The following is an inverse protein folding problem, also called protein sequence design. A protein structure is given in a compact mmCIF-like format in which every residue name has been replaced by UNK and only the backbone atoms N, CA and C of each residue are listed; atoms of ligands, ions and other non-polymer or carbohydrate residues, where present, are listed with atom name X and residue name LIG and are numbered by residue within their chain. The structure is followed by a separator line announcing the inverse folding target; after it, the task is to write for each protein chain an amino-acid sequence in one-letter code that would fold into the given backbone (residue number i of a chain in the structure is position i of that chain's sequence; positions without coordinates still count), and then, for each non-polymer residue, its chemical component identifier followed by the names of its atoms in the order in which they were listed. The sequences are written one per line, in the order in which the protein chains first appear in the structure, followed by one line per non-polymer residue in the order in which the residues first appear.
data_IF_854719026951
#
_entry.id   IF_854719026951
#
_cell.length_a   1.000
_cell.length_b   1.000
_cell.length_c   1.000
_cell.angle_alpha   90.00
_cell.angle_beta   90.00
_cell.angle_gamma   90.00
#
_symmetry.space_group_name_H-M   'P 1'
#
loop_
_entity.id
_entity.type
_entity.pdbx_description
1 polymer ?
#
# COMPACT_ATOMS: atom_id res chain seq x y z
N UNK A 1 4.20 -14.49 10.40
CA UNK A 1 3.17 -13.42 10.24
C UNK A 1 2.66 -13.26 9.29
N UNK A 2 1.17 -13.09 8.36
CA UNK A 2 1.08 -12.57 7.24
C UNK A 2 0.80 -11.26 7.22
N UNK A 3 1.34 -10.10 6.55
CA UNK A 3 1.44 -8.89 6.80
C UNK A 3 1.16 -8.58 5.49
N UNK A 4 -0.34 -8.07 4.78
CA UNK A 4 -0.58 -7.22 3.96
C UNK A 4 -0.57 -5.76 4.48
N UNK A 5 -0.07 -4.97 3.10
CA UNK A 5 0.20 -3.67 3.49
C UNK A 5 0.01 -2.59 2.01
N UNK A 6 -0.67 -1.54 2.44
CA UNK A 6 -1.71 -0.75 1.19
C UNK A 6 -0.74 0.37 1.45
N UNK A 7 0.24 0.84 0.38
CA UNK A 7 1.37 2.09 0.62
C UNK A 7 1.81 2.61 -0.65
N UNK A 8 2.42 3.93 -0.85
CA UNK A 8 3.28 4.16 -1.57
C UNK A 8 4.47 2.73 -1.55
N UNK A 9 5.37 2.63 -2.68
CA UNK A 9 6.42 1.68 -2.73
C UNK A 9 7.26 1.34 -4.05
N UNK A 10 8.42 1.55 -3.62
CA UNK A 10 9.28 2.33 -5.28
C UNK A 10 8.97 3.16 -5.92
N UNK A 11 8.93 4.40 -4.87
CA UNK A 11 8.62 5.65 -5.35
C UNK A 11 9.35 6.31 -4.21
N UNK A 12 9.75 7.91 -5.01
CA UNK A 12 10.18 9.10 -3.98
C UNK A 12 9.66 9.91 -3.09
N UNK A 13 8.72 8.87 -2.77
CA UNK A 13 7.45 10.28 -1.66
C UNK A 13 8.23 9.50 -0.47
N UNK A 14 7.81 10.40 0.64
CA UNK A 14 8.29 10.01 1.83
C UNK A 14 7.49 9.31 2.74
N UNK A 15 6.30 9.02 2.11
CA UNK A 15 5.45 7.83 2.39
C UNK A 15 6.30 6.26 1.90
N UNK A 16 6.50 6.66 0.95
CA UNK A 16 7.63 5.38 0.27
C UNK A 16 8.43 5.04 1.13
N UNK A 17 9.25 5.95 1.37
CA UNK A 17 10.55 5.73 2.43
C UNK A 17 9.99 5.52 3.52
N UNK A 18 8.99 5.64 4.32
CA UNK A 18 8.93 5.16 5.82
C UNK A 18 8.38 3.45 5.18
N UNK A 19 7.30 3.49 4.45
CA UNK A 19 6.78 2.00 4.22
C UNK A 19 8.03 1.15 4.23
N UNK A 20 8.84 1.40 3.19
CA UNK A 20 10.17 0.45 2.33
C UNK A 20 11.06 0.32 3.64
N UNK A 21 11.33 0.78 4.19
CA UNK A 21 12.27 0.67 5.66
C UNK A 21 11.72 -0.22 6.47
N UNK A 22 10.84 0.08 7.11
CA UNK A 22 9.67 -0.88 7.87
C UNK A 22 9.51 -2.32 7.44
N UNK A 23 8.43 -2.48 5.84
CA UNK A 23 8.55 -3.53 5.24
C UNK A 23 9.75 -4.74 5.02
N UNK A 24 10.85 -4.28 4.54
CA UNK A 24 11.86 -4.56 4.11
C UNK A 24 12.51 -5.40 5.69
N UNK A 25 12.28 -4.68 6.91
CA UNK A 25 12.58 -5.05 7.90
C UNK A 25 12.28 -6.22 8.64
N UNK A 26 10.48 -6.51 8.13
CA UNK A 26 9.25 -7.52 8.58
C UNK A 26 9.74 -8.66 7.70
N UNK A 27 10.46 -8.65 6.15
CA UNK A 27 10.95 -9.76 5.55
C UNK A 27 12.07 -10.37 6.01
N UNK A 28 13.32 -9.59 6.45
CA UNK A 28 14.23 -9.49 7.26
C UNK A 28 14.17 -10.55 8.22
N UNK A 29 13.15 -10.31 9.05
CA UNK A 29 12.81 -11.25 10.31
C UNK A 29 11.96 -11.88 9.54
N UNK A 30 11.70 -12.90 9.17
CA UNK A 30 11.05 -13.72 8.27
C UNK A 30 9.53 -13.64 8.33
N UNK A 31 9.17 -12.36 8.07
CA UNK A 31 8.05 -12.27 7.82
C UNK A 31 7.18 -11.96 6.73
N UNK A 32 6.11 -12.84 6.34
CA UNK A 32 5.69 -12.70 5.04
C UNK A 32 4.84 -11.60 4.29
N UNK A 33 5.39 -10.57 3.83
CA UNK A 33 4.79 -9.36 3.56
C UNK A 33 4.17 -9.41 2.13
N UNK A 34 3.14 -8.69 1.84
CA UNK A 34 2.36 -8.25 0.51
C UNK A 34 2.33 -6.71 0.67
N UNK A 35 2.71 -6.22 -0.81
CA UNK A 35 2.34 -4.73 -0.33
C UNK A 35 1.84 -4.76 -1.76
N UNK A 36 0.41 -3.73 -1.39
CA UNK A 36 -0.06 -3.18 -2.91
C UNK A 36 0.00 -1.81 -2.68
N UNK A 37 0.55 -1.79 -3.94
CA UNK A 37 1.06 0.07 -4.26
C UNK A 37 0.33 0.27 -5.67
N UNK A 38 0.75 1.77 -5.77
CA UNK A 38 0.40 2.58 -6.90
C UNK A 38 0.63 1.63 -8.07
N UNK A 39 0.29 1.89 -8.97
CA UNK A 39 0.23 1.89 -10.77
C UNK A 39 1.10 2.78 -11.43
N UNK A 40 1.99 2.36 -12.05
CA UNK A 40 3.46 3.19 -12.77
C UNK A 40 2.88 4.08 -13.25
N UNK A 41 1.67 4.03 -13.86
CA UNK A 41 1.37 5.42 -14.48
C UNK A 41 0.69 6.59 -13.83
N UNK A 42 0.30 6.19 -12.58
CA UNK A 42 -0.28 6.94 -11.42
C UNK A 42 0.09 6.36 -10.44
N UNK A 43 1.10 6.90 -9.80
CA UNK A 43 1.87 7.16 -8.54
C UNK A 43 1.69 7.84 -7.54
N UNK A 44 2.23 8.25 -6.18
CA UNK A 44 2.80 9.66 -5.47
C UNK A 44 3.99 8.93 -5.38
N UNK A 45 4.83 11.02 -6.09
CA UNK A 45 5.96 10.91 -5.41
C UNK A 45 6.01 11.30 -7.32
N UNK A 46 7.44 11.57 -7.85
CA UNK A 46 7.94 12.07 -9.10
C UNK A 46 8.32 11.60 -9.87
N UNK A 47 9.35 10.28 -9.21
CA UNK A 47 10.09 9.08 -9.72
C UNK A 47 9.59 7.67 -9.00
N UNK A 48 9.89 6.64 -9.98
CA UNK A 48 9.87 5.42 -9.65
C UNK A 48 11.42 5.17 -9.12
N UNK A 49 11.68 4.86 -8.04
CA UNK A 49 13.17 4.33 -7.26
C UNK A 49 13.61 3.17 -7.59
N UNK A 50 12.88 1.69 -8.16
CA UNK A 50 13.20 0.89 -8.32
C UNK A 50 12.69 0.36 -10.05
N UNK A 51 13.31 -0.23 -10.63
CA UNK A 51 13.16 -0.70 -12.33
C UNK A 51 12.43 -1.96 -11.79
N UNK A 52 12.57 -3.11 -10.92
CA UNK A 52 11.65 -4.00 -11.27
C UNK A 52 11.53 -4.15 -9.83
N UNK A 53 9.90 -4.25 -9.14
CA UNK A 53 9.45 -4.64 -8.30
C UNK A 53 9.71 -5.86 -7.74
N UNK A 54 9.82 -6.03 -6.19
CA UNK A 54 10.10 -7.43 -5.37
C UNK A 54 8.86 -8.71 -5.69
N UNK A 55 9.15 -9.27 -5.71
CA UNK A 55 8.30 -10.77 -5.65
C UNK A 55 6.67 -10.49 -4.73
N UNK A 56 6.48 -9.72 -3.57
CA UNK A 56 6.02 -9.58 -2.73
C UNK A 56 5.13 -8.29 -3.14
N UNK A 57 5.12 -7.26 -4.45
CA UNK A 57 4.75 -6.46 -4.48
C UNK A 57 3.77 -6.31 -5.35
N UNK A 58 2.90 -6.02 -5.74
CA UNK A 58 1.60 -6.11 -6.39
C UNK A 58 0.64 -4.35 -6.53
N UNK A 59 1.17 -3.71 -7.53
CA UNK A 59 0.93 -2.59 -8.20
C UNK A 59 -1.25 -3.02 -8.67
N UNK A 60 -1.99 -2.24 -7.98
CA UNK A 60 -3.51 -2.56 -8.37
C UNK A 60 -4.22 -1.61 -7.73
N UNK A 61 -3.38 -0.09 -7.92
CA UNK A 61 -4.67 0.98 -7.43
C UNK A 61 -3.77 2.22 -8.05
N UNK A 62 -5.02 3.45 -7.92
CA UNK A 62 -3.99 4.24 -8.83
C UNK A 62 -4.00 5.65 -7.72
N UNK A 63 -3.69 6.84 -8.12
CA UNK A 63 -3.76 7.77 -6.93
C UNK A 63 -6.06 8.51 -6.73
N UNK A 64 -5.94 9.26 -5.36
CA UNK A 64 -7.44 9.34 -5.34
C UNK A 64 -7.42 10.74 -5.99
N UNK A 65 -6.46 11.50 -6.53
CA UNK A 65 -6.45 12.77 -7.61
C UNK A 65 -5.71 12.36 -8.91
N UNK A 66 -5.92 11.24 -9.38
CA UNK A 66 -5.45 11.21 -10.93
C UNK A 66 -7.33 9.97 -10.95
N UNK A 67 -6.43 8.69 -11.65
CA UNK A 67 -7.26 7.68 -12.27
C UNK A 67 -8.28 7.22 -11.34
N UNK A 68 -7.91 7.20 -9.73
CA UNK A 68 -8.91 6.67 -8.60
C UNK A 68 -9.13 5.37 -9.12
N UNK A 69 -7.91 4.47 -10.09
CA UNK A 69 -8.25 3.32 -10.40
C UNK A 69 -7.78 2.53 -8.71
N UNK A 70 -8.32 1.20 -8.60
CA UNK A 70 -8.74 0.07 -7.77
C UNK A 70 -9.23 -0.78 -8.03
N UNK A 71 -8.51 -2.29 -8.56
CA UNK A 71 -8.39 -3.46 -8.96
C UNK A 71 -8.55 -4.23 -7.19
N UNK A 72 -9.49 -4.51 -6.62
CA UNK A 72 -9.42 -5.09 -5.41
C UNK A 72 -9.82 -6.70 -5.47
N UNK A 73 -9.36 -7.52 -6.45
CA UNK A 73 -8.95 -8.89 -6.51
C UNK A 73 -8.25 -9.19 -5.80
N UNK A 74 -7.04 -8.36 -6.34
CA UNK A 74 -5.17 -9.30 -5.16
C UNK A 74 -5.56 -8.48 -3.72
N UNK A 75 -6.40 -7.87 -3.42
CA UNK A 75 -6.64 -7.57 -1.88
C UNK A 75 -7.41 -8.31 -1.12
N UNK A 76 -8.92 -8.87 -2.02
CA UNK A 76 -10.07 -9.79 -1.64
C UNK A 76 -9.50 -10.86 -1.44
N UNK A 77 -8.59 -11.50 -2.54
CA UNK A 77 -7.96 -13.10 -2.74
C UNK A 77 -7.47 -13.48 -1.39
N UNK A 78 -6.22 -12.64 -1.06
CA UNK A 78 -5.91 -13.04 0.59
C UNK A 78 -6.46 -12.64 1.50
N UNK A 79 -7.59 -13.22 1.77
CA UNK A 79 -8.56 -13.27 3.34
C UNK A 79 -7.42 -13.66 4.22
N UNK A 80 -6.43 -13.62 4.34
CA UNK A 80 -5.61 -14.48 5.70
C UNK A 80 -4.50 -13.37 5.84
N UNK A 81 -4.54 -12.22 6.11
CA UNK A 81 -3.64 -11.55 6.97
C UNK A 81 -3.78 -11.02 8.41
N UNK A 82 -2.90 -11.65 9.29
CA UNK A 82 -2.67 -11.25 10.44
C UNK A 82 -3.17 -9.57 11.00
N UNK A 83 -2.21 -9.07 10.03
CA UNK A 83 -2.41 -7.66 10.14
C UNK A 83 -1.94 -7.14 8.66
N UNK A 84 -3.21 -5.59 8.61
CA UNK A 84 -3.62 -5.18 7.02
C UNK A 84 -3.34 -3.64 7.89
N UNK A 85 -2.36 -3.27 7.35
CA UNK A 85 -1.44 -2.00 7.06
C UNK A 85 -1.98 -1.07 5.66
N UNK A 86 -2.35 0.13 6.34
CA UNK A 86 -2.68 1.23 5.40
C UNK A 86 -1.54 2.32 5.98
N UNK A 87 -1.54 2.79 4.27
CA UNK A 87 -0.71 4.25 5.22
C UNK A 87 -1.22 5.31 3.71
N UNK A 88 -1.10 7.26 4.07
CA UNK A 88 -1.55 7.54 3.69
C UNK A 88 -3.28 7.54 2.81
N UNK A 89 -3.59 7.25 3.63
CA UNK A 89 -5.66 7.54 3.23
C UNK A 89 -5.37 8.28 2.42
N UNK A 90 -5.39 9.35 1.89
CA UNK A 90 -5.45 11.10 1.83
C UNK A 90 -5.27 10.71 0.04
N UNK A 91 -3.89 9.73 -0.08
CA UNK A 91 -3.66 9.61 -1.81
C UNK A 91 -4.29 8.15 -2.06
N UNK A 92 -4.74 7.19 -1.49
CA UNK A 92 -5.86 5.73 -1.63
C UNK A 92 -6.79 6.30 -2.22
N UNK A 93 -7.35 5.48 -3.30
CA UNK A 93 -8.47 6.05 -3.62
C UNK A 93 -9.74 4.49 -2.63
N UNK A 94 -10.08 5.36 -1.89
CA UNK A 94 -10.87 5.61 -0.41
C UNK A 94 -11.87 5.15 -0.82
N UNK A 95 -13.13 6.01 -1.34
CA UNK A 95 -14.22 5.89 -1.68
C UNK A 95 -14.35 4.48 -2.54
N UNK A 96 -13.26 4.01 -3.41
CA UNK A 96 -13.48 2.83 -3.93
C UNK A 96 -13.28 1.60 -2.91
N UNK A 97 -12.34 2.05 -1.97
CA UNK A 97 -12.07 1.07 -1.01
C UNK A 97 -13.03 0.64 -0.18
N UNK A 98 -13.78 1.53 0.39
CA UNK A 98 -14.69 1.77 1.54
C UNK A 98 -15.89 0.88 0.76
N UNK A 99 -16.05 1.04 -0.56
CA UNK A 99 -17.11 0.36 -1.25
C UNK A 99 -17.04 -1.49 -1.59
N UNK A 100 -15.88 -1.46 -1.75
CA UNK A 100 -15.70 -2.74 -2.03
C UNK A 100 -14.78 -3.96 -0.70
N UNK A 101 -14.37 -2.82 -0.23
CA UNK A 101 -13.85 -3.80 1.07
C UNK A 101 -14.82 -3.41 2.30
N UNK A 102 -15.28 -4.38 2.98
CA UNK A 102 -15.82 -4.83 4.37
C UNK A 102 -15.07 -5.30 5.35
N UNK A 103 -14.13 -4.19 5.45
CA UNK A 103 -13.43 -3.64 6.90
C UNK A 103 -13.85 -4.04 7.98
N UNK A 104 -13.69 -4.50 8.58
CA UNK A 104 -13.97 -5.05 10.68
C UNK A 104 -13.03 -3.82 10.82
N UNK A 105 -13.89 -2.90 11.40
CA UNK A 105 -13.15 -1.73 11.45
C UNK A 105 -12.13 -1.36 12.58
N UNK A 106 -11.84 -2.72 13.45
CA UNK A 106 -11.10 -2.51 14.78
C UNK A 106 -9.71 -2.04 14.69
N UNK A 107 -8.81 -2.21 13.67
CA UNK A 107 -7.55 -1.46 14.06
C UNK A 107 -6.96 -0.58 12.29
N UNK A 108 -7.80 0.44 12.16
CA UNK A 108 -7.02 1.17 11.22
C UNK A 108 -6.33 2.16 11.74
N UNK A 109 -5.02 1.81 11.90
CA UNK A 109 -3.62 3.26 12.27
C UNK A 109 -2.94 3.96 11.06
N UNK A 110 -3.83 5.04 10.86
CA UNK A 110 -3.29 5.95 9.71
C UNK A 110 -1.71 6.86 10.62
N UNK A 111 -0.92 6.44 9.86
CA UNK A 111 0.51 6.80 10.10
C UNK A 111 0.29 8.36 8.90
N UNK A 112 -0.66 9.31 8.82
CA UNK A 112 0.10 10.59 8.36
C UNK A 112 0.61 11.26 8.98
N UNK A 113 1.88 11.51 7.99
CA UNK A 113 2.86 12.38 8.53
C UNK A 113 2.59 13.88 8.28
N UNK A 114 2.63 14.61 9.36
CA UNK A 114 2.04 15.62 10.03
C UNK A 114 3.85 16.47 10.13
N UNK A 115 4.29 17.05 8.12
CA UNK A 115 4.88 18.07 8.14
C UNK A 115 4.17 18.75 6.76
N UNK A 116 3.56 19.73 7.03
CA UNK A 116 3.19 20.88 6.62
C UNK A 116 3.04 22.10 7.68
#
# INVERSE_FOLDING_TARGET
MKIGMMSAWNTDSGVAIHAELIGREWVKKGHELKVFTFIKDDFHGDGLTAKIDEPFVVRCFGTSTKTKFLDPRPIITEKYYDVFIVQDLRMLPYQNLYKNLSFNKEKIKNCGSCFT
#
